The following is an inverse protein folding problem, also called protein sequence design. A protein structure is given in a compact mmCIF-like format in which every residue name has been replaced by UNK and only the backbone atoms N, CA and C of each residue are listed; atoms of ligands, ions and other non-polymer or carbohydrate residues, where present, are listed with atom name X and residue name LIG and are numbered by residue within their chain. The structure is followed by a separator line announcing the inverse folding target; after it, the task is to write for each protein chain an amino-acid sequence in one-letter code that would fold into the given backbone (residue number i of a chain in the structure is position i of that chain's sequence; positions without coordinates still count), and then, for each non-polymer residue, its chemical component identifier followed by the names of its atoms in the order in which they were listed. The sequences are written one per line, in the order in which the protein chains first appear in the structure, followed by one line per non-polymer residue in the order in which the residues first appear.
data_IF_848731123039
#
_entry.id   IF_848731123039
#
_cell.length_a   1.000
_cell.length_b   1.000
_cell.length_c   1.000
_cell.angle_alpha   90.00
_cell.angle_beta   90.00
_cell.angle_gamma   90.00
#
_symmetry.space_group_name_H-M   'P 1'
#
loop_
_entity.id
_entity.type
_entity.pdbx_description
1 polymer ?
#
# COMPACT_ATOMS: atom_id res chain seq x y z
N UNK A 1 -1.21 -9.97 -20.04
CA UNK A 1 -0.78 -11.29 -20.42
C UNK A 1 -1.45 -11.08 -21.92
N UNK A 2 -0.82 -12.21 -22.59
CA UNK A 2 -1.21 -12.35 -23.83
C UNK A 2 -1.69 -14.11 -24.11
N UNK A 3 -2.80 -13.90 -25.04
CA UNK A 3 -3.74 -14.80 -25.39
C UNK A 3 -3.83 -14.93 -26.53
N UNK A 4 -3.86 -16.33 -27.58
CA UNK A 4 -4.41 -16.68 -28.66
C UNK A 4 -5.99 -16.15 -28.63
N UNK A 5 -6.23 -15.19 -30.17
CA UNK A 5 -7.82 -14.87 -29.90
C UNK A 5 -8.60 -15.50 -30.05
N UNK A 6 -8.33 -16.93 -31.00
CA UNK A 6 -9.07 -17.78 -31.72
C UNK A 6 -9.23 -19.18 -30.99
N UNK A 7 -8.45 -18.83 -29.43
CA UNK A 7 -8.34 -20.30 -28.80
C UNK A 7 -9.73 -19.97 -28.17
N UNK A 8 -10.39 -21.25 -26.96
CA UNK A 8 -11.31 -20.90 -26.31
C UNK A 8 -11.73 -19.40 -25.02
N UNK A 9 -12.47 -18.81 -24.96
CA UNK A 9 -12.89 -17.82 -24.25
C UNK A 9 -11.80 -16.49 -25.30
N UNK A 10 -10.97 -16.43 -26.44
CA UNK A 10 -9.91 -15.35 -26.46
C UNK A 10 -11.18 -14.47 -27.35
N UNK A 11 -12.10 -14.65 -27.92
CA UNK A 11 -12.94 -13.68 -28.48
C UNK A 11 -14.04 -12.84 -27.42
N UNK A 12 -14.16 -13.94 -25.70
CA UNK A 12 -14.63 -13.01 -24.64
C UNK A 12 -14.21 -12.47 -24.20
N UNK A 13 -12.97 -12.03 -23.96
CA UNK A 13 -12.04 -11.05 -23.25
C UNK A 13 -12.98 -9.75 -24.40
N UNK A 14 -13.24 -9.14 -22.92
CA UNK A 14 -13.77 -7.82 -23.35
C UNK A 14 -13.08 -6.86 -21.97
N UNK A 15 -12.95 -5.40 -22.38
CA UNK A 15 -12.66 -4.28 -21.45
C UNK A 15 -14.10 -4.60 -20.33
N UNK A 16 -13.43 -4.51 -19.25
CA UNK A 16 -14.46 -4.76 -17.79
C UNK A 16 -14.68 -6.36 -17.27
N UNK A 17 -14.47 -7.23 -18.36
CA UNK A 17 -14.49 -8.30 -17.93
C UNK A 17 -13.46 -8.57 -17.03
N UNK A 18 -13.89 -9.65 -16.05
CA UNK A 18 -13.40 -9.94 -14.45
C UNK A 18 -12.69 -11.27 -14.88
N UNK A 19 -11.30 -11.48 -14.67
CA UNK A 19 -10.58 -12.49 -15.15
C UNK A 19 -9.77 -13.32 -13.74
N UNK A 20 -10.33 -14.50 -13.58
CA UNK A 20 -9.78 -15.45 -12.10
C UNK A 20 -8.38 -15.58 -12.25
N UNK A 21 -7.44 -15.53 -11.56
CA UNK A 21 -6.10 -16.27 -12.05
C UNK A 21 -5.47 -16.58 -10.63
N UNK A 22 -4.75 -17.73 -10.86
CA UNK A 22 -3.85 -18.13 -9.53
C UNK A 22 -2.77 -17.07 -9.45
N UNK A 23 -3.05 -17.34 -7.85
CA UNK A 23 -1.45 -16.57 -7.73
C UNK A 23 -1.14 -16.97 -6.30
N UNK A 24 0.30 -16.39 -5.75
CA UNK A 24 0.73 -17.59 -4.42
C UNK A 24 -0.06 -17.39 -3.29
N UNK A 25 -1.08 -16.37 -3.23
CA UNK A 25 -2.24 -15.94 -2.42
C UNK A 25 -3.75 -16.80 -2.50
N UNK A 26 -2.99 -17.38 -3.47
CA UNK A 26 -5.04 -18.73 -4.06
C UNK A 26 -5.44 -17.56 -5.63
N UNK A 27 -6.51 -18.39 -5.57
CA UNK A 27 -7.52 -17.51 -6.91
C UNK A 27 -7.77 -16.45 -6.73
N UNK A 28 -7.36 -14.99 -7.28
CA UNK A 28 -7.59 -13.97 -7.29
C UNK A 28 -8.45 -13.70 -8.78
N UNK A 29 -9.11 -12.31 -8.40
CA UNK A 29 -9.78 -11.37 -9.21
C UNK A 29 -8.91 -10.42 -10.01
N UNK A 30 -9.29 -10.20 -11.18
CA UNK A 30 -8.81 -8.90 -11.95
C UNK A 30 -9.45 -8.38 -12.99
N UNK A 31 -9.39 -7.06 -12.69
CA UNK A 31 -10.83 -6.50 -13.78
C UNK A 31 -9.67 -6.11 -15.18
N UNK A 32 -10.43 -6.37 -16.01
CA UNK A 32 -9.52 -6.17 -17.99
C UNK A 32 -9.91 -4.30 -17.83
N UNK A 33 -8.70 -3.65 -18.35
CA UNK A 33 -8.94 -2.03 -17.99
C UNK A 33 -8.47 -2.23 -19.52
N UNK A 34 -7.50 -2.92 -20.48
CA UNK A 34 -6.87 -2.17 -21.47
C UNK A 34 -6.91 -3.68 -22.47
N UNK A 35 -7.93 -3.98 -23.12
CA UNK A 35 -7.48 -5.20 -24.46
C UNK A 35 -7.08 -4.42 -25.24
N UNK A 36 -6.09 -5.22 -26.25
CA UNK A 36 -5.51 -5.00 -27.38
C UNK A 36 -5.06 -6.14 -28.18
N UNK A 37 -6.07 -6.31 -29.38
CA UNK A 37 -5.96 -6.85 -30.59
C UNK A 37 -4.91 -6.76 -31.51
N UNK A 38 -3.93 -7.71 -31.53
CA UNK A 38 -3.09 -8.01 -32.92
C UNK A 38 -2.33 -8.98 -33.30
N UNK A 39 -2.58 -9.10 -34.76
CA UNK A 39 -2.30 -10.73 -35.45
C UNK A 39 -2.75 -11.81 -34.76
N UNK A 40 -3.72 -11.51 -34.43
CA UNK A 40 -4.32 -12.90 -33.87
C UNK A 40 -4.53 -13.46 -32.18
N UNK A 41 -3.77 -12.21 -31.36
CA UNK A 41 -3.55 -12.79 -30.29
C UNK A 41 -4.22 -11.26 -29.77
N UNK A 42 -4.41 -11.17 -28.56
CA UNK A 42 -4.91 -10.14 -27.27
C UNK A 42 -3.97 -10.09 -26.14
N UNK A 43 -3.37 -8.72 -26.10
CA UNK A 43 -2.71 -8.65 -24.95
C UNK A 43 -3.63 -7.84 -23.95
N UNK A 44 -3.24 -8.03 -22.51
CA UNK A 44 -4.77 -7.60 -22.23
C UNK A 44 -3.95 -6.90 -20.66
N UNK A 45 -4.00 -5.37 -20.52
CA UNK A 45 -3.44 -5.15 -18.78
C UNK A 45 -5.20 -5.31 -18.14
N UNK A 46 -4.19 -5.96 -16.77
CA UNK A 46 -5.39 -5.86 -15.63
C UNK A 46 -4.97 -5.50 -14.35
N UNK A 47 -6.03 -4.78 -13.69
CA UNK A 47 -5.78 -4.43 -12.34
C UNK A 47 -6.62 -5.25 -11.41
N UNK A 48 -5.88 -5.31 -10.08
CA UNK A 48 -6.59 -6.19 -8.93
C UNK A 48 -7.81 -6.04 -8.80
N UNK A 49 -8.94 -6.50 -8.73
CA UNK A 49 -10.22 -6.09 -8.43
C UNK A 49 -10.58 -5.37 -7.35
N UNK A 50 -9.94 -5.06 -6.27
CA UNK A 50 -9.39 -4.08 -5.73
C UNK A 50 -9.32 -2.72 -5.96
N UNK A 51 -8.88 -2.34 -7.04
CA UNK A 51 -9.15 -0.91 -7.81
C UNK A 51 -10.39 -0.58 -8.54
N UNK A 52 -11.30 -1.27 -8.16
CA UNK A 52 -12.68 -0.99 -8.68
C UNK A 52 -13.21 0.16 -7.52
N UNK A 53 -12.70 0.61 -6.35
CA UNK A 53 -12.76 0.92 -5.33
C UNK A 53 -12.27 2.47 -6.11
N UNK A 54 -11.57 3.05 -6.55
CA UNK A 54 -11.05 3.78 -7.52
C UNK A 54 -12.30 4.49 -8.04
N UNK A 55 -13.28 3.91 -8.39
CA UNK A 55 -14.50 4.55 -9.77
C UNK A 55 -15.92 4.76 -8.21
N UNK A 56 -15.64 4.39 -6.86
CA UNK A 56 -16.17 5.05 -5.93
C UNK A 56 -15.92 6.26 -5.26
N UNK A 57 -17.11 6.82 -4.52
CA UNK A 57 -16.55 8.35 -3.83
C UNK A 57 -16.82 8.08 -2.73
N UNK A 58 -16.10 9.01 -1.72
CA UNK A 58 -16.05 9.26 -0.18
C UNK A 58 -16.28 10.94 -0.42
N UNK A 59 -17.99 10.83 -0.07
CA UNK A 59 -18.01 12.67 -0.03
C UNK A 59 -17.22 13.25 1.36
N UNK A 60 -17.82 12.84 2.35
CA UNK A 60 -17.60 13.43 3.52
C UNK A 60 -17.50 12.43 4.57
N UNK A 61 -16.55 11.53 5.64
CA UNK A 61 -16.68 11.21 6.29
C UNK A 61 -15.54 11.11 7.62
N UNK A 62 -16.21 11.51 9.13
CA UNK A 62 -15.47 11.49 10.15
C UNK A 62 -15.49 10.27 10.65
N UNK A 63 -14.27 9.51 10.79
CA UNK A 63 -14.32 8.60 12.15
C UNK A 63 -13.23 8.89 13.28
N UNK A 64 -13.84 9.45 14.06
CA UNK A 64 -13.93 9.95 15.11
C UNK A 64 -13.34 9.00 16.48
N UNK A 65 -12.19 9.15 17.11
CA UNK A 65 -11.46 8.32 18.33
C UNK A 65 -11.93 6.51 17.61
N UNK A 66 -11.75 6.04 17.03
CA UNK A 66 -11.73 4.63 16.72
C UNK A 66 -10.22 3.88 16.21
N UNK A 67 -10.57 2.61 16.35
CA UNK A 67 -9.56 1.49 16.20
C UNK A 67 -9.94 1.44 14.40
N UNK A 68 -8.50 0.52 14.04
CA UNK A 68 -8.73 0.31 12.59
C UNK A 68 -9.75 -0.07 12.08
N UNK A 69 -10.35 -0.88 13.00
CA UNK A 69 -11.92 -1.67 12.33
C UNK A 69 -13.16 -1.04 12.15
N UNK A 70 -13.16 -0.13 13.20
CA UNK A 70 -14.15 0.84 13.24
C UNK A 70 -13.75 2.04 12.01
N UNK A 71 -12.87 2.57 11.79
CA UNK A 71 -12.22 3.46 10.68
C UNK A 71 -12.70 2.97 9.37
N UNK A 72 -12.63 1.87 8.82
CA UNK A 72 -12.12 0.77 8.03
C UNK A 72 -14.30 0.23 8.18
N UNK A 73 -14.81 0.94 8.90
CA UNK A 73 -16.29 0.17 8.86
C UNK A 73 -16.96 1.73 8.21
N UNK A 74 -16.58 2.78 8.91
CA UNK A 74 -16.26 4.21 8.47
C UNK A 74 -16.40 4.06 7.18
N UNK A 75 -15.42 3.99 6.32
CA UNK A 75 -15.12 4.01 4.99
C UNK A 75 -16.07 3.26 3.91
N UNK A 76 -16.08 1.94 4.81
CA UNK A 76 -17.02 1.24 3.75
C UNK A 76 -18.80 1.60 3.94
N UNK A 77 -18.92 1.83 4.67
CA UNK A 77 -20.55 2.82 5.04
C UNK A 77 -20.37 4.30 4.32
N UNK A 78 -19.30 4.57 4.01
CA UNK A 78 -19.36 6.42 3.61
C UNK A 78 -19.01 6.50 2.06
N UNK A 79 -19.09 5.17 1.55
CA UNK A 79 -18.83 4.94 -0.20
C UNK A 79 -20.14 5.67 -0.56
N UNK A 80 -20.03 6.23 -1.77
CA UNK A 80 -21.07 6.51 -1.96
C UNK A 80 -22.15 5.30 -2.96
N UNK A 81 -21.42 4.51 -3.92
CA UNK A 81 -21.81 3.83 -4.19
C UNK A 81 -21.68 2.39 -3.18
N UNK A 82 -22.96 1.56 -3.43
CA UNK A 82 -23.01 0.36 -2.92
C UNK A 82 -21.97 -0.50 -3.74
N UNK A 83 -21.43 -1.45 -2.53
CA UNK A 83 -20.02 -2.30 -3.24
C UNK A 83 -20.01 -3.34 -2.35
N UNK A 84 -19.56 -4.90 -3.24
CA UNK A 84 -19.47 -5.81 -2.84
C UNK A 84 -18.27 -6.24 -1.84
N UNK A 85 -17.12 -4.93 -1.69
CA UNK A 85 -16.32 -4.97 -1.06
C UNK A 85 -16.08 -5.45 0.73
N UNK A 86 -15.73 -5.93 1.45
CA UNK A 86 -15.56 -5.61 2.91
C UNK A 86 -14.23 -5.56 3.38
N UNK A 87 -14.53 -4.38 4.13
CA UNK A 87 -13.58 -3.94 5.27
C UNK A 87 -13.32 -4.69 6.55
N UNK A 88 -11.70 -4.38 6.60
CA UNK A 88 -11.26 -4.77 7.88
C UNK A 88 -10.17 -4.81 8.19
N UNK A 89 -9.95 -4.43 9.27
CA UNK A 89 -8.51 -4.14 10.15
C UNK A 89 -8.17 -4.65 11.51
N UNK A 90 -6.89 -5.10 11.75
CA UNK A 90 -6.71 -5.84 13.08
C UNK A 90 -6.00 -4.71 14.03
N UNK A 91 -6.14 -3.29 13.48
CA UNK A 91 -4.74 -2.84 13.71
C UNK A 91 -5.66 -1.87 15.40
N UNK A 92 -5.14 -2.10 16.68
CA UNK A 92 -5.55 -1.65 17.95
C UNK A 92 -5.75 0.03 18.02
N UNK A 93 -4.61 -0.24 17.31
CA UNK A 93 -4.48 1.91 17.64
C UNK A 93 -5.62 3.10 17.30
N UNK A 94 -6.02 3.67 18.32
CA UNK A 94 -6.89 4.64 18.33
C UNK A 94 -6.53 6.43 17.54
N UNK A 95 -7.28 6.46 16.66
CA UNK A 95 -6.88 7.70 15.84
C UNK A 95 -8.52 8.52 15.66
N UNK A 96 -8.30 9.56 14.94
CA UNK A 96 -9.85 9.93 14.34
C UNK A 96 -9.11 11.18 13.19
N UNK A 97 -9.38 10.99 11.53
CA UNK A 97 -9.36 11.10 10.89
C UNK A 97 -10.94 11.32 9.62
N UNK A 98 -10.55 12.40 9.05
CA UNK A 98 -11.47 13.25 7.97
C UNK A 98 -11.58 13.07 6.33
N UNK A 99 -11.92 12.25 6.09
CA UNK A 99 -11.86 11.82 4.91
C UNK A 99 -12.63 12.50 3.95
N UNK A 100 -12.39 13.67 3.01
CA UNK A 100 -13.08 14.87 2.19
C UNK A 100 -12.86 14.44 0.52
N UNK A 101 -14.39 13.96 -0.57
CA UNK A 101 -13.86 14.19 -1.64
C UNK A 101 -12.58 13.01 -1.86
N UNK A 102 -12.77 12.03 -1.65
CA UNK A 102 -11.65 10.83 -1.51
C UNK A 102 -12.11 9.57 -2.36
N UNK A 103 -11.52 9.07 -3.65
CA UNK A 103 -12.19 7.87 -3.89
C UNK A 103 -11.36 6.59 -2.42
N UNK A 104 -12.27 5.48 -1.83
CA UNK A 104 -11.86 5.03 -1.06
C UNK A 104 -9.90 4.33 -0.76
N UNK A 105 -9.84 4.04 -2.28
CA UNK A 105 -8.28 3.49 -1.88
C UNK A 105 -6.96 4.45 -1.80
N UNK A 106 -7.84 5.98 -2.50
CA UNK A 106 -7.21 7.35 -1.56
C UNK A 106 -6.77 7.39 -0.28
N UNK A 107 -8.12 6.98 0.28
CA UNK A 107 -8.40 7.43 1.66
C UNK A 107 -8.00 6.21 2.33
N UNK A 108 -7.68 5.18 2.12
CA UNK A 108 -6.99 4.12 2.69
C UNK A 108 -5.10 4.67 2.13
N UNK A 109 -4.37 4.60 1.57
CA UNK A 109 -3.54 4.10 1.07
C UNK A 109 -2.80 5.52 0.99
N UNK A 110 -3.06 6.81 0.56
CA UNK A 110 -2.18 7.94 -0.26
C UNK A 110 -1.25 8.73 1.54
N UNK A 111 -0.50 7.98 1.17
CA UNK A 111 1.00 8.42 2.07
C UNK A 111 1.19 9.79 2.38
N UNK A 112 0.63 10.83 1.17
CA UNK A 112 0.90 11.91 1.17
C UNK A 112 -0.14 13.29 2.25
N UNK A 113 -1.08 12.63 2.25
CA UNK A 113 -2.20 13.01 2.64
C UNK A 113 -2.70 12.29 4.17
N UNK A 114 -2.04 13.49 5.44
CA UNK A 114 -2.29 12.84 6.81
C UNK A 114 -3.40 12.21 7.08
N UNK A 115 -4.83 12.40 6.64
CA UNK A 115 -5.65 11.95 7.08
C UNK A 115 -6.37 10.64 6.26
N UNK A 116 -5.19 9.95 5.84
CA UNK A 116 -5.18 8.94 4.87
C UNK A 116 -5.31 7.68 6.03
N UNK A 117 -5.93 6.64 5.72
CA UNK A 117 -5.64 5.27 6.45
C UNK A 117 -4.81 4.78 6.92
N UNK A 118 -3.30 4.79 6.29
CA UNK A 118 -2.06 4.38 6.33
C UNK A 118 -1.25 5.03 7.54
N UNK A 119 -1.55 6.83 7.15
CA UNK A 119 -0.74 7.60 7.71
C UNK A 119 -1.42 7.44 9.48
N UNK A 120 -2.58 7.47 9.91
CA UNK A 120 -3.68 7.49 10.73
C UNK A 120 -3.57 6.20 11.31
N UNK A 121 -3.52 5.21 11.17
CA UNK A 121 -3.57 3.92 12.07
C UNK A 121 -2.42 3.00 11.37
N UNK A 122 -1.78 3.03 10.38
CA UNK A 122 -0.69 2.89 9.76
C UNK A 122 -1.20 1.31 9.41
N UNK A 123 -0.37 -0.21 9.62
CA UNK A 123 -0.29 -1.23 9.02
C UNK A 123 -0.18 -1.66 7.58
N UNK A 124 -0.73 -2.87 6.78
CA UNK A 124 -0.57 -3.36 5.38
C UNK A 124 -1.55 -3.54 4.88
N UNK A 125 -1.48 -3.43 3.74
CA UNK A 125 -2.54 -4.08 3.24
C UNK A 125 -2.46 -5.30 2.50
N UNK A 126 -3.45 -6.29 2.95
CA UNK A 126 -3.92 -7.22 2.51
C UNK A 126 -5.68 -7.47 1.32
N UNK A 127 -4.87 -8.06 -0.13
CA UNK A 127 -6.04 -7.47 -1.03
C UNK A 127 -5.92 -9.36 -1.31
N UNK A 128 -7.68 -9.31 -0.90
CA UNK A 128 -8.10 -10.89 -1.62
C UNK A 128 -9.78 -10.43 -1.91
N UNK A 129 -9.72 -10.41 -3.32
CA UNK A 129 -10.49 -10.27 -3.80
C UNK A 129 -11.55 -9.44 -3.75
N UNK A 130 -12.54 -9.20 -3.09
CA UNK A 130 -13.47 -8.04 -2.14
C UNK A 130 -13.09 -8.19 -0.46
N UNK A 131 -12.29 -8.98 -0.17
CA UNK A 131 -12.10 -8.56 1.08
C UNK A 131 -10.59 -7.64 0.72
N UNK A 132 -10.73 -6.64 1.70
CA UNK A 132 -9.59 -5.55 1.77
C UNK A 132 -9.37 -5.11 2.97
N UNK A 133 -8.26 -5.41 3.85
CA UNK A 133 -7.66 -5.95 4.92
C UNK A 133 -6.63 -5.35 5.29
N UNK A 134 -6.51 -4.43 6.26
CA UNK A 134 -5.37 -3.35 6.78
C UNK A 134 -5.10 -4.07 8.44
N UNK A 135 -3.79 -4.99 8.06
CA UNK A 135 -3.52 -5.64 9.00
C UNK A 135 -2.03 -4.95 9.79
N UNK A 136 -2.10 -5.14 11.19
CA UNK A 136 -0.60 -4.64 11.94
C UNK A 136 0.40 -5.31 11.30
N UNK A 137 0.41 -6.41 10.89
CA UNK A 137 1.40 -7.24 9.89
C UNK A 137 0.86 -8.21 9.20
N UNK A 138 1.18 -7.54 8.11
CA UNK A 138 1.28 -9.35 7.11
C UNK A 138 1.87 -10.52 7.34
N UNK A 139 3.19 -10.47 7.50
CA UNK A 139 3.95 -11.18 7.51
C UNK A 139 4.20 -11.82 8.74
N UNK A 140 4.73 -13.34 8.44
CA UNK A 140 4.98 -14.38 9.55
C UNK A 140 6.18 -14.83 9.17
N UNK A 141 6.90 -15.00 10.36
CA UNK A 141 7.79 -15.78 10.61
C UNK A 141 8.21 -16.87 9.85
N UNK A 142 8.65 -17.22 8.91
CA UNK A 142 8.73 -18.74 8.44
C UNK A 142 9.74 -19.38 8.67
N UNK A 143 10.38 -18.93 9.15
CA UNK A 143 11.88 -19.99 9.93
C UNK A 143 12.53 -20.14 8.51
N UNK A 144 12.67 -18.85 7.44
CA UNK A 144 12.95 -19.35 6.40
C UNK A 144 14.45 -18.09 6.59
N UNK A 145 15.82 -19.00 6.54
CA UNK A 145 16.96 -17.57 6.32
C UNK A 145 17.68 -18.20 5.34
N UNK A 146 17.43 -16.79 4.35
CA UNK A 146 18.16 -16.49 2.84
C UNK A 146 19.58 -15.50 3.54
N UNK A 147 20.48 -17.06 2.82
CA UNK A 147 21.57 -16.74 3.29
C UNK A 147 22.70 -16.31 1.70
N UNK A 148 23.50 -15.37 1.43
CA UNK A 148 24.09 -15.33 0.50
C UNK A 148 24.77 -16.43 0.31
N UNK A 149 25.08 -16.75 -0.87
CA UNK A 149 25.71 -18.09 -1.61
C UNK A 149 25.33 -19.22 -0.94
N UNK A 150 23.82 -19.40 -0.84
CA UNK A 150 23.65 -20.27 -0.40
C UNK A 150 21.81 -20.34 -1.34
N UNK A 151 20.91 -19.69 -0.86
CA UNK A 151 19.24 -19.77 -1.99
C UNK A 151 19.06 -18.45 -2.17
N UNK A 152 20.36 -17.83 -2.04
CA UNK A 152 20.09 -15.75 -2.89
C UNK A 152 20.63 -16.36 -4.36
N UNK A 153 19.25 -16.33 -5.10
CA UNK A 153 20.13 -16.28 -6.66
C UNK A 153 20.84 -14.99 -7.16
N UNK A 154 20.16 -13.94 -6.34
CA UNK A 154 20.77 -12.31 -6.76
C UNK A 154 20.03 -11.14 -5.46
N UNK A 155 20.53 -10.34 -5.22
CA UNK A 155 20.23 -9.23 -4.96
C UNK A 155 21.08 -8.41 -5.31
N UNK A 156 20.44 -7.20 -5.49
CA UNK A 156 20.72 -5.84 -5.50
C UNK A 156 20.61 -5.19 -4.29
N UNK A 157 21.30 -3.99 -3.84
CA UNK A 157 21.42 -3.30 -2.41
C UNK A 157 21.79 -2.07 -2.86
N UNK A 158 21.30 -0.79 -2.98
CA UNK A 158 21.49 0.58 -3.04
C UNK A 158 21.61 1.17 -1.31
N UNK A 159 23.00 1.12 -0.72
CA UNK A 159 23.69 2.07 0.44
C UNK A 159 23.96 3.14 -0.20
N UNK A 160 23.02 4.37 0.23
CA UNK A 160 23.96 5.83 0.39
C UNK A 160 24.11 6.42 1.39
N UNK A 161 25.91 6.31 1.29
CA UNK A 161 26.54 6.75 2.02
C UNK A 161 26.72 8.41 2.07
N UNK A 162 25.59 9.36 1.42
CA UNK A 162 25.71 10.74 1.28
C UNK A 162 25.03 11.39 2.60
N UNK A 163 23.95 10.43 3.11
CA UNK A 163 22.73 11.14 3.93
C UNK A 163 23.23 10.95 5.67
N UNK A 164 24.02 9.67 6.22
CA UNK A 164 24.39 9.91 7.65
C UNK A 164 24.69 11.26 8.17
N UNK A 165 24.16 11.61 9.06
CA UNK A 165 24.67 12.98 9.68
C UNK A 165 24.82 12.33 11.28
N UNK A 166 26.27 12.39 11.36
CA UNK A 166 26.90 12.34 12.91
C UNK A 166 26.73 13.36 13.83
N UNK A 167 26.90 14.38 13.45
CA UNK A 167 27.39 15.52 14.15
C UNK A 167 25.52 16.92 14.02
N UNK A 168 25.30 17.19 14.91
CA UNK A 168 24.24 18.51 14.59
C UNK A 168 24.19 19.43 15.15
N UNK A 169 24.14 20.61 15.02
CA UNK A 169 23.84 22.37 15.29
C UNK A 169 22.62 22.62 15.25
N UNK A 170 22.01 22.18 16.51
CA UNK A 170 20.47 22.35 16.23
C UNK A 170 20.42 24.27 16.38
N UNK A 171 19.45 24.78 16.10
CA UNK A 171 19.09 26.16 16.53
C UNK A 171 17.77 26.28 16.42
N UNK A 172 17.96 26.68 18.33
CA UNK A 172 16.19 26.78 18.61
C UNK A 172 15.36 28.39 17.99
N UNK A 173 14.28 28.83 18.60
CA UNK A 173 13.96 29.84 18.59
C UNK A 173 14.82 31.00 18.41
N UNK A 174 14.34 32.37 17.97
CA UNK A 174 15.01 33.39 17.98
C UNK A 174 16.69 33.27 17.59
N UNK A 175 17.31 32.25 17.51
CA UNK A 175 18.56 32.08 16.70
C UNK A 175 19.23 31.18 18.18
N UNK A 176 18.44 31.18 19.39
CA UNK A 176 19.20 30.39 20.12
C UNK A 176 20.30 28.72 19.82
N UNK A 177 21.34 28.78 20.85
CA UNK A 177 21.75 27.29 19.97
C UNK A 177 22.16 26.83 21.20
N UNK A 178 22.39 25.20 21.76
CA UNK A 178 22.82 24.35 22.89
C UNK A 178 23.46 25.19 23.29
N UNK A 179 23.75 25.26 24.99
CA UNK A 179 25.15 25.41 25.53
C UNK A 179 26.63 24.24 25.12
N UNK A 180 26.38 23.05 24.76
CA UNK A 180 27.10 22.50 24.14
C UNK A 180 27.20 22.36 22.69
N UNK A 181 26.23 22.98 22.34
CA UNK A 181 26.59 23.45 20.42
C UNK A 181 26.04 22.43 19.83
N UNK A 182 26.67 21.30 19.96
CA UNK A 182 26.64 20.09 19.50
C UNK A 182 25.72 19.07 19.74
N UNK A 183 24.74 18.21 18.93
CA UNK A 183 24.50 16.96 19.33
C UNK A 183 25.08 15.55 18.74
N UNK A 184 25.47 14.95 19.36
CA UNK A 184 26.70 13.81 18.80
C UNK A 184 26.11 12.41 18.31
N UNK A 185 25.65 11.65 17.21
CA UNK A 185 25.60 10.47 17.45
C UNK A 185 26.42 9.52 18.55
N UNK A 186 26.10 8.47 19.15
CA UNK A 186 26.91 7.68 19.56
C UNK A 186 27.94 6.53 18.80
N UNK A 187 27.73 6.96 17.71
CA UNK A 187 28.49 6.32 16.58
C UNK A 187 29.09 6.91 15.69
N UNK A 188 29.54 8.37 16.20
CA UNK A 188 30.49 9.41 15.71
C UNK A 188 31.84 8.67 15.12
N UNK A 189 31.82 7.88 16.08
CA UNK A 189 33.55 7.25 15.54
C UNK A 189 33.95 6.46 15.07
N UNK A 190 32.40 5.80 14.49
CA UNK A 190 32.51 4.82 13.21
C UNK A 190 32.27 5.16 11.86
N UNK A 191 32.21 6.42 11.32
CA UNK A 191 32.16 6.79 10.62
C UNK A 191 33.41 8.28 10.13
N UNK A 192 33.81 8.01 9.07
CA UNK A 192 35.15 8.75 8.58
C UNK A 192 35.14 10.52 8.70
N UNK A 193 33.82 11.34 9.00
CA UNK A 193 33.76 12.49 8.69
C UNK A 193 32.36 12.55 9.83
N UNK A 194 32.48 13.18 11.14
CA UNK A 194 31.50 13.77 11.69
C UNK A 194 30.53 14.41 11.37
#
# INVERSE_FOLDING_TARGET
FNYPLFAPHGLEIEGMSIMKVPTPDGEQLFRVAAPKVSMGEITVQCYHIFYDLTENLIEDIFAETTNGNGAMNRMSAGCQYKHPFQFYSDIPKIASARMVRKNPVEALLDTGQDNSFVNRWGGELKRDNFDVKMLKSRGTDRGVVIRHKKDLLGYEGNVDWKSPITRIMPQGFDGLFLPEKYVDSPLINKYPHP
#
